data_IF_458235062374
#
_entry.id   IF_458235062374
#
_cell.length_a   1.000
_cell.length_b   1.000
_cell.length_c   1.000
_cell.angle_alpha   90.00
_cell.angle_beta   90.00
_cell.angle_gamma   90.00
#
_symmetry.space_group_name_H-M   'P 1'
#
loop_
_entity.id
_entity.type
_entity.pdbx_description
1 polymer ?
#
# COMPACT_ATOMS: atom_id res chain seq x y z
N UNK A 1 32.72 57.47 -17.86
CA UNK A 1 31.74 56.62 -17.26
C UNK A 1 32.46 54.89 -17.33
N UNK A 2 32.37 54.56 -18.34
CA UNK A 2 32.93 53.44 -19.08
C UNK A 2 34.32 52.65 -18.16
N UNK A 3 34.84 53.93 -18.11
CA UNK A 3 36.41 53.51 -17.76
C UNK A 3 36.22 53.28 -16.10
N UNK A 4 35.31 53.72 -15.27
CA UNK A 4 35.52 53.39 -14.30
C UNK A 4 34.51 52.03 -13.43
N UNK A 5 33.87 52.07 -14.36
CA UNK A 5 33.03 50.22 -14.26
C UNK A 5 34.27 49.58 -14.55
N UNK A 6 35.14 49.63 -15.83
CA UNK A 6 36.21 49.12 -16.42
C UNK A 6 37.06 48.21 -15.14
N UNK A 7 37.61 49.76 -14.60
CA UNK A 7 37.99 49.64 -13.10
C UNK A 7 37.84 48.81 -12.28
N UNK A 8 36.27 49.04 -11.73
CA UNK A 8 35.88 48.35 -10.56
C UNK A 8 35.75 47.00 -10.92
N UNK A 9 35.60 46.66 -12.55
CA UNK A 9 35.85 44.90 -12.37
C UNK A 9 37.19 44.31 -12.26
N UNK A 10 38.09 45.10 -13.18
CA UNK A 10 39.33 45.00 -12.73
C UNK A 10 39.67 44.59 -11.51
N UNK A 11 39.48 45.38 -10.78
CA UNK A 11 40.29 45.55 -9.23
C UNK A 11 38.97 44.80 -8.41
N UNK A 12 39.00 43.72 -8.89
CA UNK A 12 37.65 42.78 -8.02
C UNK A 12 36.97 43.67 -6.49
N UNK A 13 36.60 44.37 -6.66
CA UNK A 13 35.73 45.25 -6.08
C UNK A 13 34.51 44.32 -5.21
N UNK A 14 34.85 43.02 -4.28
CA UNK A 14 33.93 41.96 -3.93
C UNK A 14 33.04 42.66 -2.99
N UNK A 15 31.91 42.39 -3.15
CA UNK A 15 30.33 43.15 -2.64
C UNK A 15 30.80 42.95 -0.86
N UNK A 16 30.63 43.86 -0.50
CA UNK A 16 31.28 43.34 1.35
C UNK A 16 30.39 42.58 2.11
N UNK A 17 31.28 41.80 2.71
CA UNK A 17 30.91 40.73 3.54
C UNK A 17 29.28 41.19 4.04
N UNK A 18 29.19 42.02 4.79
CA UNK A 18 27.62 42.37 5.17
C UNK A 18 26.84 42.58 3.68
N UNK A 19 26.68 42.83 2.68
CA UNK A 19 25.92 42.82 1.75
C UNK A 19 25.85 41.66 1.12
N UNK A 20 26.84 40.58 0.69
CA UNK A 20 27.04 39.02 0.70
C UNK A 20 25.66 38.01 1.85
N UNK A 21 26.15 38.97 3.14
CA UNK A 21 25.42 38.02 4.32
C UNK A 21 24.05 38.68 4.32
N UNK A 22 23.48 39.83 3.89
CA UNK A 22 22.33 40.13 3.72
C UNK A 22 21.88 39.80 2.76
N UNK A 23 22.03 39.90 1.27
CA UNK A 23 21.90 38.85 0.09
C UNK A 23 21.37 37.74 -0.28
N UNK A 24 22.70 36.80 1.08
CA UNK A 24 22.54 35.46 1.58
C UNK A 24 21.16 35.04 2.23
N UNK A 25 20.90 35.46 3.43
CA UNK A 25 19.80 35.80 4.08
C UNK A 25 18.52 35.87 3.33
N UNK A 26 18.41 37.15 2.77
CA UNK A 26 17.32 37.51 2.01
C UNK A 26 16.72 35.99 0.88
N UNK A 27 17.63 35.32 -0.01
CA UNK A 27 17.50 34.45 -0.69
C UNK A 27 17.18 33.24 0.45
N UNK A 28 17.65 32.57 1.27
CA UNK A 28 17.40 31.88 2.16
C UNK A 28 15.84 32.18 2.86
N UNK A 29 15.40 33.19 3.26
CA UNK A 29 14.23 33.67 3.45
C UNK A 29 13.36 33.20 2.68
N UNK A 30 13.31 34.07 1.16
CA UNK A 30 12.53 33.67 0.32
C UNK A 30 12.23 32.10 -0.46
N UNK A 31 13.82 31.24 -0.07
CA UNK A 31 13.38 29.60 -0.27
C UNK A 31 11.98 29.19 0.65
N UNK A 32 12.72 29.71 2.36
CA UNK A 32 11.94 29.22 3.40
C UNK A 32 10.45 29.31 3.21
N UNK A 33 10.31 30.30 2.70
CA UNK A 33 8.84 31.36 2.17
C UNK A 33 7.94 30.37 1.08
N UNK A 34 8.89 30.05 0.44
CA UNK A 34 8.11 29.38 -0.85
C UNK A 34 8.07 27.74 -1.11
N UNK A 35 8.96 27.26 0.46
CA UNK A 35 8.62 25.80 0.43
C UNK A 35 7.89 25.42 1.64
N UNK A 36 7.46 26.54 2.89
CA UNK A 36 6.79 26.73 3.90
C UNK A 36 5.46 26.60 2.73
N UNK A 37 4.79 27.79 2.25
CA UNK A 37 3.75 27.91 1.68
C UNK A 37 3.27 26.74 0.88
N UNK A 38 4.10 25.78 0.63
CA UNK A 38 3.25 24.46 -0.02
C UNK A 38 3.31 23.47 1.56
N UNK A 39 3.50 23.56 2.51
CA UNK A 39 3.16 23.14 4.11
C UNK A 39 2.61 23.28 5.09
N UNK A 40 2.28 24.71 5.06
CA UNK A 40 1.51 26.11 6.02
C UNK A 40 0.28 25.60 6.41
N UNK A 41 -0.29 24.45 6.65
CA UNK A 41 -1.35 24.25 7.39
C UNK A 41 -1.46 23.07 8.09
N UNK A 42 0.05 22.68 8.50
CA UNK A 42 0.20 21.43 9.84
C UNK A 42 1.30 22.58 10.68
N UNK A 43 0.37 22.06 12.09
CA UNK A 43 1.20 22.78 12.96
C UNK A 43 2.66 21.21 13.56
N UNK A 44 2.63 21.03 12.95
CA UNK A 44 3.46 19.80 12.95
C UNK A 44 4.95 19.65 11.82
N UNK A 45 6.03 19.70 12.40
CA UNK A 45 7.23 19.58 11.25
C UNK A 45 6.77 19.37 9.94
N UNK A 46 7.23 19.82 9.08
CA UNK A 46 6.59 19.20 7.51
C UNK A 46 7.10 17.97 7.50
N UNK A 47 8.20 17.38 7.73
CA UNK A 47 8.47 16.08 7.35
C UNK A 47 7.49 14.91 8.20
N UNK A 48 6.94 15.58 9.72
CA UNK A 48 6.67 14.65 10.62
C UNK A 48 4.84 14.43 9.66
N UNK A 49 4.71 15.63 9.46
CA UNK A 49 3.23 15.63 8.49
C UNK A 49 3.44 14.80 7.47
N UNK A 50 4.14 14.87 7.16
CA UNK A 50 4.36 13.66 5.57
C UNK A 50 4.32 12.66 6.02
N UNK A 51 5.50 11.91 6.67
CA UNK A 51 5.50 10.90 7.38
C UNK A 51 4.33 10.44 8.24
N UNK A 52 3.43 11.23 8.60
CA UNK A 52 2.49 10.97 9.04
C UNK A 52 1.31 10.75 8.39
N UNK A 53 0.88 11.27 7.17
CA UNK A 53 0.12 11.06 6.04
C UNK A 53 0.67 9.89 5.40
N UNK A 54 1.86 9.09 5.56
CA UNK A 54 1.88 8.25 4.95
C UNK A 54 1.92 6.97 5.33
N UNK A 55 1.98 6.91 6.87
CA UNK A 55 1.58 5.93 7.34
C UNK A 55 0.35 5.82 7.24
N UNK A 56 -0.56 6.28 7.55
CA UNK A 56 -1.88 6.63 7.71
C UNK A 56 -2.83 5.95 6.21
N UNK A 57 -2.17 6.12 5.34
CA UNK A 57 -2.72 5.49 3.92
C UNK A 57 -2.02 4.11 3.71
N UNK A 58 -0.78 3.74 4.68
CA UNK A 58 -0.61 2.53 4.66
C UNK A 58 -1.27 1.83 5.40
N UNK A 59 -1.72 1.99 6.59
CA UNK A 59 -2.32 1.55 7.87
C UNK A 59 -3.86 1.21 7.05
N UNK A 60 -4.25 2.16 6.08
CA UNK A 60 -6.03 2.13 5.50
C UNK A 60 -5.49 1.18 4.59
N UNK A 61 -4.75 0.94 4.02
CA UNK A 61 -4.42 0.21 2.95
C UNK A 61 -4.55 -1.53 3.36
N UNK A 62 -3.61 -1.80 4.89
CA UNK A 62 -3.62 -2.53 5.34
C UNK A 62 -4.77 -3.32 5.79
N UNK A 63 -5.60 -2.11 6.60
CA UNK A 63 -6.89 -2.56 7.39
C UNK A 63 -7.79 -3.14 5.99
N UNK A 64 -7.75 -2.42 4.53
CA UNK A 64 -8.53 -2.86 3.19
C UNK A 64 -8.43 -4.17 2.78
N UNK A 65 -7.03 -4.70 3.20
CA UNK A 65 -6.96 -5.69 3.20
C UNK A 65 -6.98 -7.20 4.01
N UNK A 66 -7.45 -6.10 5.21
CA UNK A 66 -7.71 -7.38 6.82
C UNK A 66 -9.20 -6.73 6.63
N UNK A 67 -9.99 -6.02 6.10
CA UNK A 67 -10.94 -5.80 5.85
C UNK A 67 -11.95 -6.64 4.95
N UNK A 68 -10.88 -7.22 3.59
CA UNK A 68 -11.54 -7.79 2.72
C UNK A 68 -12.49 -8.98 2.77
N UNK A 69 -12.95 -8.93 2.58
CA UNK A 69 -14.34 -9.91 2.85
C UNK A 69 -13.82 -11.29 2.94
N UNK A 70 -13.71 -11.52 3.93
CA UNK A 70 -13.17 -13.04 4.17
C UNK A 70 -13.89 -13.74 4.82
N UNK A 71 -15.15 -13.98 4.79
CA UNK A 71 -15.94 -13.92 5.56
C UNK A 71 -16.70 -15.54 4.58
N UNK A 72 -16.63 -17.14 5.20
CA UNK A 72 -17.15 -18.11 4.24
C UNK A 72 -18.66 -17.98 4.39
N UNK A 73 -19.47 -18.33 3.63
CA UNK A 73 -21.23 -18.72 4.18
C UNK A 73 -20.99 -19.95 4.74
N UNK A 74 -21.97 -19.52 6.31
CA UNK A 74 -21.68 -20.58 7.46
C UNK A 74 -22.20 -21.81 7.29
N UNK A 75 -22.91 -22.14 5.92
CA UNK A 75 -23.63 -23.84 5.39
C UNK A 75 -22.60 -24.63 4.63
N UNK A 76 -21.35 -23.53 4.21
CA UNK A 76 -20.56 -24.18 3.49
C UNK A 76 -19.85 -25.28 3.42
N UNK A 77 -19.92 -26.10 4.87
CA UNK A 77 -19.66 -27.39 5.57
C UNK A 77 -20.36 -28.43 5.08
N UNK A 78 -21.90 -27.80 5.38
CA UNK A 78 -22.90 -28.49 5.02
C UNK A 78 -23.10 -28.90 3.41
N UNK A 79 -22.80 -27.53 2.45
CA UNK A 79 -22.33 -27.99 1.07
C UNK A 79 -21.83 -28.81 0.66
N UNK A 80 -20.49 -28.93 1.11
CA UNK A 80 -19.94 -29.81 1.25
C UNK A 80 -20.00 -31.27 1.17
N UNK A 81 -20.48 -31.30 2.27
CA UNK A 81 -21.15 -32.80 3.18
C UNK A 81 -22.28 -33.32 1.88
N UNK A 82 -23.19 -32.47 1.49
CA UNK A 82 -24.13 -32.63 0.77
C UNK A 82 -23.42 -33.09 -0.60
N UNK A 83 -22.34 -32.80 -1.06
CA UNK A 83 -21.45 -33.76 -2.16
C UNK A 83 -21.91 -35.40 -2.05
N UNK A 84 -22.10 -35.81 -3.21
CA UNK A 84 -21.82 -37.10 -3.54
C UNK A 84 -20.53 -37.69 -3.62
N UNK A 85 -19.94 -39.21 -3.30
CA UNK A 85 -18.87 -39.41 -3.85
C UNK A 85 -17.43 -39.28 -2.98
N UNK A 86 -17.56 -38.46 -1.66
CA UNK A 86 -16.71 -38.34 -0.74
C UNK A 86 -16.99 -38.78 0.56
N UNK A 87 -15.80 -38.68 1.01
CA UNK A 87 -15.77 -39.89 2.33
C UNK A 87 -15.34 -38.33 3.39
N UNK A 88 -15.54 -38.66 4.68
CA UNK A 88 -16.06 -37.53 5.85
C UNK A 88 -14.06 -36.99 6.06
N UNK A 89 -13.15 -37.65 5.96
CA UNK A 89 -12.24 -37.27 5.47
C UNK A 89 -11.46 -36.02 4.63
N UNK A 90 -12.07 -36.79 3.06
CA UNK A 90 -11.87 -35.63 1.95
C UNK A 90 -12.39 -34.19 2.19
N UNK A 91 -13.89 -34.25 2.76
CA UNK A 91 -14.82 -33.23 2.78
C UNK A 91 -13.90 -32.11 3.61
N UNK A 92 -13.36 -32.92 5.10
CA UNK A 92 -12.77 -31.84 6.42
C UNK A 92 -11.80 -31.80 5.78
N UNK A 93 -10.50 -32.37 4.74
CA UNK A 93 -9.48 -32.01 4.84
C UNK A 93 -9.88 -30.26 3.33
N UNK A 94 -10.83 -30.65 2.50
CA UNK A 94 -10.98 -29.98 1.53
C UNK A 94 -11.21 -28.71 2.12
N UNK A 95 -12.52 -28.83 3.09
CA UNK A 95 -13.05 -27.32 4.19
C UNK A 95 -11.81 -26.67 4.46
N UNK A 96 -11.15 -27.67 5.16
CA UNK A 96 -9.62 -26.93 5.95
C UNK A 96 -9.14 -25.76 4.48
N UNK A 97 -9.21 -26.61 3.55
CA UNK A 97 -8.13 -25.41 2.47
C UNK A 97 -8.88 -24.44 2.30
N UNK A 98 -9.93 -24.39 2.09
CA UNK A 98 -11.10 -23.39 1.83
C UNK A 98 -11.39 -22.10 2.99
N UNK A 99 -11.32 -22.74 4.33
CA UNK A 99 -11.01 -21.58 5.40
C UNK A 99 -9.57 -21.15 5.61
N UNK A 100 -8.71 -21.51 5.15
CA UNK A 100 -7.57 -21.26 4.97
C UNK A 100 -7.47 -20.25 3.92
N UNK A 101 -8.33 -20.30 2.77
CA UNK A 101 -8.68 -19.48 1.66
C UNK A 101 -9.70 -19.23 1.55
N UNK A 102 -9.94 -17.86 1.62
CA UNK A 102 -11.96 -17.56 2.10
C UNK A 102 -12.30 -17.16 0.39
N UNK A 103 -11.53 -16.64 -0.45
CA UNK A 103 -11.38 -16.38 -1.22
C UNK A 103 -11.82 -17.22 -2.84
N UNK A 104 -11.23 -18.37 -2.42
CA UNK A 104 -11.55 -19.86 -3.41
C UNK A 104 -12.84 -20.32 -2.68
N UNK A 105 -12.64 -20.19 -1.33
CA UNK A 105 -14.27 -20.95 -0.69
C UNK A 105 -15.18 -20.08 -1.09
N UNK A 106 -15.30 -19.09 -1.37
CA UNK A 106 -16.57 -17.93 -1.93
C UNK A 106 -16.55 -18.24 -3.40
N UNK A 107 -14.93 -18.37 -4.26
CA UNK A 107 -15.66 -18.79 -5.62
C UNK A 107 -16.16 -19.87 -5.29
N UNK A 108 -15.60 -20.92 -5.16
CA UNK A 108 -16.49 -22.70 -5.08
C UNK A 108 -17.45 -22.58 -4.55
N UNK A 109 -18.34 -21.97 -3.46
CA UNK A 109 -19.81 -21.74 -2.99
C UNK A 109 -20.41 -21.07 -4.11
N UNK A 110 -20.18 -20.25 -4.96
CA UNK A 110 -20.64 -19.70 -6.04
C UNK A 110 -20.96 -20.81 -7.42
N UNK A 111 -20.21 -21.69 -7.59
CA UNK A 111 -20.09 -22.75 -8.74
C UNK A 111 -21.08 -23.27 -8.72
N UNK A 112 -22.09 -23.79 -10.36
CA UNK A 112 -22.46 -24.83 -10.20
C UNK A 112 -22.46 -26.22 -9.79
N UNK A 113 -23.25 -26.91 -9.37
CA UNK A 113 -23.47 -28.24 -8.67
C UNK A 113 -21.99 -29.27 -9.22
N UNK A 114 -22.40 -29.42 -10.69
CA UNK A 114 -20.74 -30.12 -11.20
C UNK A 114 -19.52 -29.67 -10.94
N UNK A 115 -19.29 -27.95 -11.41
CA UNK A 115 -18.16 -27.81 -11.68
C UNK A 115 -17.52 -27.94 -9.43
N UNK A 116 -18.11 -27.78 -9.01
CA UNK A 116 -18.15 -28.07 -7.41
C UNK A 116 -17.53 -29.70 -7.20
N UNK A 117 -18.41 -30.50 -8.08
CA UNK A 117 -17.44 -31.31 -7.76
C UNK A 117 -16.56 -31.98 -8.83
N UNK A 118 -16.43 -31.45 -9.33
CA UNK A 118 -14.58 -31.48 -10.34
C UNK A 118 -13.57 -30.58 -9.41
N UNK A 119 -14.04 -29.78 -9.02
CA UNK A 119 -13.22 -28.66 -7.94
C UNK A 119 -12.15 -29.74 -6.54
N UNK A 120 -13.55 -30.47 -6.41
CA UNK A 120 -13.23 -31.73 -5.32
C UNK A 120 -12.38 -32.94 -5.59
N UNK A 121 -12.43 -33.17 -6.62
CA UNK A 121 -11.98 -34.10 -7.26
C UNK A 121 -10.64 -33.68 -7.93
N UNK A 122 -10.42 -32.95 -8.16
CA UNK A 122 -9.21 -31.94 -8.95
C UNK A 122 -8.26 -32.26 -7.51
N UNK A 123 -8.10 -31.81 -6.34
CA UNK A 123 -7.73 -31.27 -4.98
C UNK A 123 -7.47 -32.34 -4.40
N UNK A 124 -8.62 -33.68 -4.20
CA UNK A 124 -8.82 -34.38 -3.93
C UNK A 124 -7.27 -36.11 -4.44
N UNK A 125 -7.77 -35.91 -6.03
CA UNK A 125 -6.26 -36.59 -6.85
C UNK A 125 -5.16 -36.07 -6.49
N UNK A 126 -4.86 -35.20 -6.43
CA UNK A 126 -4.10 -34.49 -5.96
C UNK A 126 -3.27 -34.32 -4.88
N UNK A 127 -3.79 -34.85 -4.07
CA UNK A 127 -3.27 -34.78 -2.55
C UNK A 127 -3.75 -36.13 -2.16
N UNK A 128 -4.23 -37.23 -2.48
CA UNK A 128 -4.56 -38.01 -2.67
C UNK A 128 -4.57 -39.11 -3.42
N UNK A 129 -3.37 -39.29 -3.97
CA UNK A 129 -2.54 -40.15 -5.43
C UNK A 129 -3.22 -41.54 -4.85
N UNK A 130 -3.90 -42.58 -6.29
CA UNK A 130 -4.40 -43.99 -5.55
C UNK A 130 -2.94 -44.50 -6.58
N UNK A 131 -1.91 -45.06 -5.77
CA UNK A 131 -1.03 -45.89 -5.75
C UNK A 131 -1.06 -47.51 -6.73
#
# INVERSE_FOLDING_TARGET
>A
MLNHLAQMVANGTTTSSGFKKVHLNMCARTLNEHFRAKTADLDVDPLVGAFTSLSDRLANAIEKLAKGDMDLPPDLYNVLKSLPGFNSVHISFYYSHLVAHPHIGRAFYNLPFDAKIDWVVEFITEKFPEN
#
